data_IF_955635466746
#
_entry.id   IF_955635466746
#
_cell.length_a   1.000
_cell.length_b   1.000
_cell.length_c   1.000
_cell.angle_alpha   90.00
_cell.angle_beta   90.00
_cell.angle_gamma   90.00
#
_symmetry.space_group_name_H-M   'P 1'
#
loop_
_entity.id
_entity.type
_entity.pdbx_description
1 polymer ?
#
# COMPACT_ATOMS: atom_id res chain seq x y z
N UNK A 1 -18.58 2.33 26.85
CA UNK A 1 -17.99 3.23 25.28
C UNK A 1 -16.58 3.66 25.68
N UNK A 2 -15.84 3.26 25.36
CA UNK A 2 -14.25 3.32 25.99
C UNK A 2 -13.62 4.30 25.18
N UNK A 3 -13.16 5.66 25.56
CA UNK A 3 -12.44 6.78 25.18
C UNK A 3 -11.12 5.96 25.46
N UNK A 4 -10.47 4.99 25.13
CA UNK A 4 -9.10 4.36 24.29
C UNK A 4 -8.59 5.61 23.60
N UNK A 5 -7.07 6.27 24.32
CA UNK A 5 -6.56 7.35 23.37
C UNK A 5 -6.38 6.61 21.97
N UNK A 6 -6.73 7.57 20.80
CA UNK A 6 -6.16 7.13 19.17
C UNK A 6 -5.28 7.04 18.85
N UNK A 7 -4.59 6.40 18.56
CA UNK A 7 -3.34 6.14 18.22
C UNK A 7 -3.23 5.95 16.95
N UNK A 8 -2.17 6.34 15.74
CA UNK A 8 -2.67 6.22 14.38
C UNK A 8 -1.92 5.08 14.15
N UNK A 9 -2.44 4.97 12.97
CA UNK A 9 -2.09 3.22 12.55
C UNK A 9 -0.56 2.95 12.32
N UNK A 10 -0.09 4.29 12.00
CA UNK A 10 1.85 3.69 11.62
C UNK A 10 2.23 4.22 12.94
N UNK A 11 1.68 5.00 14.28
CA UNK A 11 2.39 4.75 15.46
C UNK A 11 2.11 3.17 16.17
N UNK A 12 1.09 2.33 15.89
CA UNK A 12 0.94 1.70 16.47
C UNK A 12 1.89 0.37 15.98
N UNK A 13 2.02 0.59 14.78
CA UNK A 13 3.04 -0.64 13.78
C UNK A 13 3.76 0.33 13.10
N UNK A 14 5.50 0.43 13.90
CA UNK A 14 6.38 1.01 13.44
C UNK A 14 6.95 0.35 12.49
N UNK A 15 7.78 0.77 11.66
CA UNK A 15 8.03 -0.06 10.53
C UNK A 15 9.54 -1.25 11.37
N UNK A 16 10.45 -0.80 12.23
CA UNK A 16 11.21 -1.47 12.91
C UNK A 16 10.45 -2.43 14.13
N UNK A 17 9.29 -2.70 14.23
CA UNK A 17 8.53 -3.77 14.81
C UNK A 17 7.99 -4.92 13.76
N UNK A 18 7.67 -4.20 12.40
CA UNK A 18 7.15 -5.09 11.52
C UNK A 18 8.43 -5.79 10.84
N UNK A 19 9.73 -5.29 10.80
CA UNK A 19 10.67 -6.20 10.27
C UNK A 19 11.68 -6.84 11.32
N UNK A 20 11.20 -6.63 12.75
CA UNK A 20 11.70 -7.06 13.60
C UNK A 20 10.45 -8.83 13.33
N UNK A 21 9.28 -8.66 12.92
CA UNK A 21 8.50 -9.59 12.73
C UNK A 21 9.02 -10.60 11.88
N UNK A 22 9.28 -9.87 10.60
CA UNK A 22 10.23 -10.45 9.40
C UNK A 22 10.94 -11.31 9.54
N UNK A 23 12.15 -10.91 10.23
CA UNK A 23 13.53 -11.53 10.49
C UNK A 23 13.51 -12.10 11.78
N UNK A 24 12.35 -12.10 12.27
CA UNK A 24 13.57 -13.39 13.60
C UNK A 24 11.83 -14.26 13.72
N UNK A 25 10.87 -14.28 13.08
CA UNK A 25 9.93 -15.42 13.25
C UNK A 25 8.64 -15.47 12.17
N UNK A 26 8.91 -15.11 11.61
CA UNK A 26 8.08 -14.96 9.95
C UNK A 26 6.31 -14.96 10.60
N UNK A 27 5.83 -15.49 9.83
CA UNK A 27 4.12 -14.84 9.77
C UNK A 27 3.66 -15.22 11.07
N UNK A 28 4.00 -15.90 11.75
CA UNK A 28 3.44 -15.96 13.70
C UNK A 28 3.82 -14.65 14.12
N UNK A 29 5.13 -14.41 14.24
CA UNK A 29 5.51 -13.21 14.72
C UNK A 29 4.48 -11.60 14.02
N UNK A 30 4.30 -11.91 12.96
CA UNK A 30 3.71 -10.89 12.24
C UNK A 30 1.96 -10.49 12.74
N UNK A 31 1.41 -11.98 12.81
CA UNK A 31 -0.12 -11.82 13.43
C UNK A 31 0.19 -11.20 14.78
N UNK A 32 1.26 -11.69 15.68
CA UNK A 32 1.01 -10.67 16.85
C UNK A 32 0.86 -9.46 17.11
N UNK A 33 2.00 -8.71 16.14
CA UNK A 33 1.93 -7.19 15.63
C UNK A 33 0.43 -6.64 15.06
N UNK A 34 0.09 -7.40 14.16
CA UNK A 34 -1.26 -7.45 13.83
C UNK A 34 -2.31 -7.34 14.65
N UNK A 35 -2.36 -8.38 15.90
CA UNK A 35 -3.42 -8.19 16.93
C UNK A 35 -3.90 -6.82 17.66
N UNK A 36 -1.98 -6.01 17.56
CA UNK A 36 -1.98 -5.15 18.46
C UNK A 36 -2.56 -3.35 17.51
N UNK A 37 -2.84 -3.98 16.35
CA UNK A 37 -3.52 -2.99 15.20
C UNK A 37 -4.67 -2.03 15.58
N UNK A 38 -4.92 -0.67 16.00
CA UNK A 38 -5.80 0.56 16.22
C UNK A 38 -6.70 0.25 15.09
N UNK A 39 -8.13 -0.13 15.26
CA UNK A 39 -9.05 0.02 13.79
C UNK A 39 -8.94 1.38 13.23
N UNK A 40 -8.09 1.79 12.32
CA UNK A 40 -7.96 3.28 11.98
C UNK A 40 -8.86 2.89 10.33
N UNK A 41 -10.17 3.93 10.71
CA UNK A 41 -10.84 3.94 9.32
C UNK A 41 -10.63 5.44 8.75
N UNK A 42 -9.48 5.53 7.78
CA UNK A 42 -8.94 6.74 6.90
C UNK A 42 -8.84 5.87 5.15
N UNK A 43 -8.86 7.00 4.15
CA UNK A 43 -8.46 6.76 3.28
C UNK A 43 -7.20 6.78 3.28
N UNK A 44 -6.37 5.79 2.39
CA UNK A 44 -5.12 5.05 2.36
C UNK A 44 -4.32 5.86 1.47
N UNK A 45 -4.11 7.11 1.54
CA UNK A 45 -4.09 8.20 0.53
C UNK A 45 -2.44 8.50 1.23
N UNK A 46 -1.12 8.50 0.43
CA UNK A 46 -0.10 8.78 0.90
C UNK A 46 0.38 10.98 0.73
N UNK A 47 1.05 11.10 2.00
CA UNK A 47 0.66 12.37 2.08
C UNK A 47 1.94 13.21 0.52
N UNK A 48 2.43 13.98 0.13
CA UNK A 48 2.01 14.58 -1.62
C UNK A 48 3.71 14.55 -1.24
N UNK A 49 4.07 14.79 -0.69
CA UNK A 49 5.56 14.38 -0.75
C UNK A 49 6.20 12.91 -0.50
N UNK A 50 5.19 11.73 -0.45
CA UNK A 50 5.74 10.61 -0.43
C UNK A 50 5.30 10.32 -1.76
N UNK A 51 3.94 10.54 -2.71
CA UNK A 51 3.55 10.58 -3.65
C UNK A 51 4.29 11.02 -4.54
N UNK A 52 4.95 12.21 -4.60
CA UNK A 52 6.10 12.74 -5.47
C UNK A 52 7.40 11.50 -5.52
N UNK A 53 8.19 11.57 -4.22
CA UNK A 53 9.01 10.57 -4.22
C UNK A 53 8.64 9.24 -5.11
N UNK A 54 7.68 8.52 -4.78
CA UNK A 54 7.22 7.62 -5.44
C UNK A 54 7.21 7.76 -7.38
N UNK A 55 6.36 8.94 -7.36
CA UNK A 55 6.91 9.19 -9.16
C UNK A 55 8.06 9.48 -9.90
N UNK A 56 8.86 10.33 -8.78
CA UNK A 56 10.21 10.22 -8.90
C UNK A 56 11.00 8.75 -9.12
N UNK A 57 10.53 7.86 -8.09
CA UNK A 57 11.05 6.75 -8.17
C UNK A 57 10.78 5.86 -9.21
N UNK A 58 9.89 6.11 -9.89
CA UNK A 58 8.86 5.05 -11.02
C UNK A 58 9.55 5.61 -12.23
N UNK A 59 10.04 6.59 -12.38
CA UNK A 59 10.53 7.45 -13.71
C UNK A 59 12.20 6.47 -13.79
N UNK A 60 12.85 5.76 -12.73
CA UNK A 60 14.09 5.80 -12.88
C UNK A 60 13.83 4.01 -13.55
N UNK A 61 15.10 3.38 -14.12
CA UNK A 61 14.49 2.42 -14.62
C UNK A 61 14.30 1.36 -13.43
N UNK A 62 15.11 1.38 -12.37
CA UNK A 62 15.42 0.89 -11.42
C UNK A 62 13.60 0.66 -10.36
N UNK A 63 13.71 1.92 -10.39
CA UNK A 63 12.23 1.77 -9.41
C UNK A 63 10.85 1.44 -10.55
N UNK A 64 11.08 1.50 -12.00
CA UNK A 64 10.27 0.39 -12.44
C UNK A 64 10.30 -0.74 -12.97
N UNK A 65 11.65 -1.39 -12.68
CA UNK A 65 11.35 -2.71 -12.59
C UNK A 65 10.95 -3.04 -10.99
N UNK A 66 11.26 -2.38 -9.90
CA UNK A 66 10.33 -2.85 -8.44
C UNK A 66 9.07 -2.40 -8.65
N UNK A 67 8.22 -1.72 -9.25
CA UNK A 67 6.88 -1.39 -9.71
C UNK A 67 6.73 -3.01 -10.37
N UNK A 68 7.56 -2.95 -11.32
CA UNK A 68 6.97 -4.56 -11.80
C UNK A 68 6.91 -5.47 -11.94
N UNK A 69 8.14 -5.95 -9.97
CA UNK A 69 8.04 -6.95 -9.33
C UNK A 69 7.01 -6.80 -8.70
N UNK A 70 6.27 -5.72 -8.04
CA UNK A 70 5.12 -5.31 -7.52
C UNK A 70 4.11 -6.20 -8.32
N UNK A 71 3.71 -5.70 -9.11
CA UNK A 71 2.71 -6.27 -10.23
C UNK A 71 2.79 -7.58 -10.34
N UNK A 72 3.73 -8.25 -10.63
CA UNK A 72 3.95 -9.80 -10.65
C UNK A 72 3.39 -10.89 -9.91
N UNK A 73 3.99 -9.96 -7.84
CA UNK A 73 3.41 -10.60 -6.73
C UNK A 73 2.15 -10.15 -6.67
N UNK A 74 1.31 -9.43 -7.32
CA UNK A 74 -0.04 -9.15 -6.84
C UNK A 74 -1.11 -9.56 -7.97
N UNK A 75 -1.28 -8.53 -8.67
CA UNK A 75 -2.29 -8.78 -9.66
C UNK A 75 -2.03 -9.06 -11.44
N UNK A 76 -1.23 -9.98 -11.48
CA UNK A 76 -0.55 -10.70 -12.62
C UNK A 76 -0.54 -11.88 -12.28
N UNK A 77 -0.58 -12.81 -10.43
CA UNK A 77 -0.71 -13.69 -10.90
C UNK A 77 -1.97 -14.71 -10.50
N UNK A 78 -1.83 -15.69 -11.27
CA UNK A 78 -2.83 -16.05 -11.91
C UNK A 78 -4.01 -16.33 -10.27
N UNK A 79 -5.73 -16.47 -10.83
CA UNK A 79 -6.30 -16.42 -9.93
C UNK A 79 -7.16 -18.08 -10.00
N UNK A 80 -6.90 -18.76 -9.06
CA UNK A 80 -7.86 -19.99 -9.75
C UNK A 80 -9.02 -19.77 -8.55
N UNK A 81 -9.79 -19.53 -8.99
CA UNK A 81 -11.08 -19.71 -8.63
C UNK A 81 -12.12 -21.03 -7.81
N UNK A 82 -11.27 -22.32 -8.40
CA UNK A 82 -11.80 -23.16 -7.89
C UNK A 82 -11.34 -23.69 -6.56
N UNK A 83 -12.58 -22.92 -5.68
CA UNK A 83 -12.36 -23.80 -4.37
C UNK A 83 -13.94 -24.83 -4.32
N UNK A 84 -13.66 -26.27 -2.94
CA UNK A 84 -14.84 -27.31 -3.63
C UNK A 84 -15.85 -26.78 -2.96
N UNK A 85 -16.02 -25.65 -2.30
CA UNK A 85 -17.37 -25.03 -1.80
C UNK A 85 -17.57 -23.65 -1.83
N UNK A 86 -18.58 -23.23 -1.73
CA UNK A 86 -19.06 -21.96 -2.11
C UNK A 86 -18.11 -20.76 -0.89
N UNK A 87 -18.13 -20.70 0.08
CA UNK A 87 -17.44 -20.55 1.59
C UNK A 87 -15.81 -20.59 1.18
N UNK A 88 -15.15 -21.50 0.52
CA UNK A 88 -13.96 -21.44 -0.03
C UNK A 88 -13.71 -20.74 -1.27
N UNK A 89 -14.73 -20.61 -2.23
CA UNK A 89 -14.77 -19.46 -3.47
C UNK A 89 -14.95 -17.76 -2.83
N UNK A 90 -15.56 -17.64 -2.05
CA UNK A 90 -15.69 -16.50 -1.45
C UNK A 90 -14.32 -15.95 -0.61
N UNK A 91 -13.61 -16.75 0.03
CA UNK A 91 -12.39 -16.90 1.12
C UNK A 91 -11.28 -16.74 -0.20
N UNK A 92 -11.69 -17.03 -1.06
CA UNK A 92 -10.13 -17.16 -2.35
C UNK A 92 -10.55 -15.54 -3.10
N UNK A 93 -11.75 -15.13 -2.93
CA UNK A 93 -11.88 -14.12 -3.49
C UNK A 93 -11.62 -12.92 -2.84
N UNK A 94 -11.86 -13.09 -1.37
CA UNK A 94 -11.35 -11.64 -0.70
C UNK A 94 -9.87 -11.49 -0.85
N UNK A 95 -9.40 -13.02 -0.63
CA UNK A 95 -7.83 -12.62 -0.70
C UNK A 95 -7.01 -12.14 -1.86
N UNK A 96 -7.91 -12.44 -2.72
CA UNK A 96 -7.47 -11.78 -4.71
C UNK A 96 -7.55 -10.51 -4.29
N UNK A 97 -8.86 -9.75 -3.93
CA UNK A 97 -8.89 -8.89 -3.81
C UNK A 97 -8.49 -7.77 -3.06
N UNK A 98 -7.80 -8.05 -1.82
CA UNK A 98 -6.61 -7.37 -1.16
C UNK A 98 -5.81 -7.64 -1.13
N UNK A 99 -5.30 -8.13 -2.18
CA UNK A 99 -3.89 -8.42 -3.35
C UNK A 99 -3.97 -7.45 -3.96
N UNK A 100 -4.86 -7.29 -4.84
CA UNK A 100 -4.98 -6.60 -5.61
C UNK A 100 -5.47 -5.11 -4.93
N UNK A 101 -5.54 -4.73 -4.79
CA UNK A 101 -6.04 -3.75 -3.65
C UNK A 101 -4.77 -2.76 -3.50
N UNK A 102 -3.50 -3.22 -2.97
CA UNK A 102 -2.51 -3.07 -2.92
C UNK A 102 -1.47 -2.64 -4.11
N UNK A 103 -2.07 -3.62 -4.96
CA UNK A 103 -1.23 -2.75 -6.35
C UNK A 103 -2.15 -1.80 -6.93
N UNK A 104 -2.85 -1.55 -7.02
CA UNK A 104 -3.88 -0.47 -7.29
C UNK A 104 -3.88 0.92 -6.37
N UNK A 105 -3.49 0.76 -4.82
CA UNK A 105 -3.11 2.18 -4.05
C UNK A 105 -1.39 2.38 -4.63
N UNK A 106 -0.92 1.71 -4.79
CA UNK A 106 0.35 1.81 -5.27
C UNK A 106 0.75 2.60 -6.71
N UNK A 107 -0.48 2.16 -7.84
CA UNK A 107 -0.12 3.07 -8.62
C UNK A 107 -0.88 4.50 -9.13
N UNK A 108 -2.16 4.21 -8.13
CA UNK A 108 -2.82 5.49 -7.19
C UNK A 108 -1.54 6.64 -6.98
N UNK A 109 -0.98 6.18 -6.00
CA UNK A 109 -0.01 6.87 -5.36
C UNK A 109 0.94 7.26 -6.00
N UNK A 110 1.00 6.90 -7.39
CA UNK A 110 2.36 7.24 -8.33
C UNK A 110 1.58 8.08 -9.00
N UNK A 111 0.67 7.63 -9.33
CA UNK A 111 -0.24 8.76 -10.26
C UNK A 111 -0.70 10.64 -9.72
N UNK A 112 -0.84 9.81 -8.49
CA UNK A 112 -0.83 11.48 -7.69
C UNK A 112 0.33 11.94 -7.68
N UNK A 113 1.21 11.68 -7.51
CA UNK A 113 2.51 12.10 -7.34
C UNK A 113 2.97 12.72 -8.90
N UNK A 114 2.64 12.20 -9.85
CA UNK A 114 3.04 12.75 -11.39
C UNK A 114 1.89 13.96 -10.94
N UNK A 115 0.79 14.02 -11.02
CA UNK A 115 0.02 15.28 -11.12
C UNK A 115 0.47 16.47 -9.98
N UNK A 116 0.87 16.24 -9.59
CA UNK A 116 1.52 16.99 -8.06
C UNK A 116 2.75 17.83 -8.28
N UNK A 117 3.44 17.15 -9.59
CA UNK A 117 4.88 17.50 -10.14
C UNK A 117 4.65 18.46 -11.52
N UNK A 118 3.83 17.92 -12.22
CA UNK A 118 2.84 18.38 -13.32
C UNK A 118 2.22 19.52 -13.18
N UNK A 119 1.60 19.78 -12.00
CA UNK A 119 1.11 21.36 -11.56
C UNK A 119 1.84 22.22 -10.92
N UNK A 120 2.97 21.44 -10.38
CA UNK A 120 4.15 22.57 -9.77
C UNK A 120 4.99 23.26 -10.94
N UNK A 121 4.83 21.88 -11.89
CA UNK A 121 5.40 23.04 -13.08
C UNK A 121 4.94 23.57 -14.11
N UNK A 122 3.61 23.43 -14.08
CA UNK A 122 2.72 24.45 -15.17
C UNK A 122 2.90 25.89 -14.16
N UNK A 123 2.87 25.83 -12.21
CA UNK A 123 2.91 26.94 -12.36
C UNK A 123 3.59 28.06 -12.01
N UNK A 124 5.24 27.11 -12.17
CA UNK A 124 6.11 27.81 -12.18
C UNK A 124 6.45 28.46 -13.73
N UNK A 125 6.02 28.07 -14.69
CA UNK A 125 5.89 28.11 -16.10
C UNK A 125 5.33 29.74 -16.43
N UNK A 126 4.53 29.57 -15.60
CA UNK A 126 3.10 30.57 -15.40
C UNK A 126 3.60 31.77 -14.62
N UNK A 127 4.46 32.63 -14.38
CA UNK A 127 4.51 33.43 -13.49
C UNK A 127 3.60 35.14 -13.42
N UNK A 128 2.68 34.84 -12.67
CA UNK A 128 1.42 35.88 -12.52
C UNK A 128 1.85 36.85 -13.47
N UNK A 129 0.23 36.47 -14.66
CA UNK A 129 0.36 38.08 -15.58
C UNK A 129 -0.64 39.51 -14.52
#
# INVERSE_FOLDING_TARGET
>A
MGNGPFIAAREAQPMDLLESGMAGGGWEALEKVFAQAPETAGPLKPADDLAAFMWGLYCTAQGRAMFEWLMDVTVRQPFRMTGQSFEQTALNAACREGRDAVAMLMMQAVEAGKQSTENKRKKTEKPDA
#
